data_IF_635727026975
#
_entry.id   IF_635727026975
#
_cell.length_a   1.000
_cell.length_b   1.000
_cell.length_c   1.000
_cell.angle_alpha   90.00
_cell.angle_beta   90.00
_cell.angle_gamma   90.00
#
_symmetry.space_group_name_H-M   'P 1'
#
loop_
_entity.id
_entity.type
_entity.pdbx_description
1 polymer ?
#
# COMPACT_ATOMS: atom_id res chain seq x y z
N UNK A 1 28.75 -23.82 40.40
CA UNK A 1 27.15 -23.91 40.06
C UNK A 1 26.20 -22.93 39.86
N UNK A 2 26.29 -22.29 40.90
CA UNK A 2 25.25 -20.78 40.81
C UNK A 2 24.95 -19.88 40.08
N UNK A 3 26.60 -19.82 39.16
CA UNK A 3 26.56 -18.62 38.53
C UNK A 3 26.22 -19.17 36.66
N UNK A 4 26.22 -20.19 36.55
CA UNK A 4 25.65 -20.55 35.16
C UNK A 4 24.03 -20.73 35.10
N UNK A 5 23.30 -21.13 36.39
CA UNK A 5 22.13 -20.52 36.27
C UNK A 5 21.29 -19.06 36.26
N UNK A 6 22.08 -18.25 36.96
CA UNK A 6 21.71 -16.41 36.81
C UNK A 6 21.85 -16.29 35.07
N UNK A 7 23.27 -16.75 34.47
CA UNK A 7 23.90 -16.02 33.36
C UNK A 7 22.49 -17.09 32.31
N UNK A 8 22.18 -17.77 32.32
CA UNK A 8 20.90 -18.79 31.09
C UNK A 8 19.85 -18.03 31.43
N UNK A 9 19.21 -17.59 32.49
CA UNK A 9 18.29 -16.62 32.92
C UNK A 9 18.04 -15.29 32.00
N UNK A 10 19.44 -15.21 32.40
CA UNK A 10 19.51 -13.10 32.03
C UNK A 10 19.22 -13.57 30.16
N UNK A 11 19.66 -14.39 29.64
CA UNK A 11 19.95 -14.79 28.60
C UNK A 11 18.64 -15.34 27.47
N UNK A 12 17.72 -15.77 28.77
CA UNK A 12 16.56 -16.11 28.56
C UNK A 12 15.76 -14.67 28.43
N UNK A 13 15.65 -13.97 29.48
CA UNK A 13 14.97 -12.86 29.54
C UNK A 13 15.70 -11.80 28.30
N UNK A 14 16.59 -11.84 27.95
CA UNK A 14 17.14 -10.71 27.44
C UNK A 14 16.51 -11.27 25.38
N UNK A 15 16.78 -12.58 25.03
CA UNK A 15 16.19 -12.66 24.05
C UNK A 15 14.23 -13.19 23.84
N UNK A 16 13.79 -13.19 25.05
CA UNK A 16 12.31 -13.40 25.15
C UNK A 16 11.70 -11.55 25.26
N UNK A 17 12.88 -10.95 25.58
CA UNK A 17 12.40 -9.18 25.35
C UNK A 17 12.69 -8.77 24.14
N UNK A 18 13.51 -9.41 23.41
CA UNK A 18 14.24 -9.36 22.60
C UNK A 18 13.14 -9.64 21.30
N UNK A 19 13.05 -11.30 21.27
CA UNK A 19 11.59 -11.10 20.12
C UNK A 19 10.05 -10.49 20.71
N UNK A 20 10.23 -10.31 21.83
CA UNK A 20 8.74 -9.33 21.92
C UNK A 20 8.41 -8.02 21.52
N UNK A 21 9.73 -7.50 21.53
CA UNK A 21 10.10 -6.12 20.88
C UNK A 21 9.98 -6.30 19.37
N UNK A 22 10.42 -7.67 19.00
CA UNK A 22 10.59 -7.77 17.00
C UNK A 22 9.26 -7.97 16.53
N UNK A 23 9.03 -8.83 17.58
CA UNK A 23 6.98 -9.12 17.02
C UNK A 23 6.51 -7.58 17.09
N UNK A 24 6.27 -7.12 18.20
CA UNK A 24 5.98 -5.81 18.37
C UNK A 24 6.01 -5.25 17.16
N UNK A 25 7.28 -4.69 16.88
CA UNK A 25 7.67 -4.07 15.55
C UNK A 25 6.96 -4.46 14.36
N UNK A 26 6.69 -5.46 13.97
CA UNK A 26 6.18 -6.42 12.48
C UNK A 26 4.41 -6.03 13.14
N UNK A 27 3.93 -6.24 14.29
CA UNK A 27 2.68 -6.21 14.59
C UNK A 27 2.28 -4.51 14.42
N UNK A 28 3.07 -3.53 14.41
CA UNK A 28 2.35 -2.10 14.52
C UNK A 28 2.27 -1.69 13.62
N UNK A 29 2.77 -2.14 12.10
CA UNK A 29 2.05 -1.53 10.80
C UNK A 29 2.86 -0.31 10.60
N UNK A 30 3.03 0.46 9.70
CA UNK A 30 3.36 1.78 9.43
C UNK A 30 2.81 2.87 9.91
N UNK A 31 3.10 3.85 10.41
CA UNK A 31 1.97 4.74 10.70
C UNK A 31 1.50 5.77 9.54
N UNK A 32 0.28 5.43 8.85
CA UNK A 32 -0.74 6.29 8.20
C UNK A 32 -1.45 7.64 8.37
N UNK A 33 -1.21 8.29 9.73
CA UNK A 33 -1.43 9.39 10.00
C UNK A 33 -1.09 10.56 9.31
N UNK A 34 0.02 10.46 8.75
CA UNK A 34 0.33 11.58 7.64
C UNK A 34 0.09 11.90 6.18
N UNK A 35 -0.85 10.68 5.99
CA UNK A 35 -1.35 10.63 4.48
C UNK A 35 -2.95 10.86 4.50
N UNK A 36 -2.70 12.03 4.34
CA UNK A 36 -3.77 13.26 4.74
C UNK A 36 -4.20 13.72 3.46
N UNK A 37 -3.94 13.35 2.30
CA UNK A 37 -4.17 14.08 1.05
C UNK A 37 -4.81 12.97 0.00
N UNK A 38 -6.23 13.48 0.01
CA UNK A 38 -6.89 11.63 -1.00
C UNK A 38 -6.86 12.39 -2.13
N UNK A 39 -6.16 11.16 -3.19
CA UNK A 39 -6.07 11.86 -4.88
C UNK A 39 -7.14 10.45 -5.66
N UNK A 40 -7.26 10.99 -6.88
CA UNK A 40 -7.96 9.76 -7.65
C UNK A 40 -6.70 8.77 -8.51
N UNK A 41 -7.22 7.12 -8.65
CA UNK A 41 -5.68 6.90 -9.23
C UNK A 41 -6.33 6.05 -10.40
N UNK A 42 -5.28 6.51 -11.91
CA UNK A 42 -6.24 5.89 -12.73
C UNK A 42 -5.36 4.35 -12.30
N UNK A 43 -6.07 3.39 -13.29
CA UNK A 43 -5.65 2.03 -12.91
C UNK A 43 -5.41 1.55 -14.14
N UNK A 44 -4.46 0.55 -14.21
CA UNK A 44 -3.94 0.21 -15.50
C UNK A 44 -3.95 -1.20 -15.72
N UNK A 45 -3.90 -1.74 -16.69
CA UNK A 45 -4.14 -3.25 -16.98
C UNK A 45 -4.61 -4.12 -15.83
N UNK A 46 -5.34 -4.34 -15.56
CA UNK A 46 -6.19 -4.78 -14.57
C UNK A 46 -6.49 -6.20 -15.17
N UNK A 47 -5.85 -7.02 -14.09
CA UNK A 47 -5.98 -8.73 -14.43
C UNK A 47 -6.29 -9.30 -13.23
N UNK A 48 -7.48 -9.85 -13.62
CA UNK A 48 -7.89 -11.22 -13.07
C UNK A 48 -6.83 -12.16 -12.04
N UNK A 49 -6.36 -12.40 -10.53
CA UNK A 49 -5.84 -13.54 -10.14
C UNK A 49 -6.63 -14.07 -9.14
N UNK A 50 -6.27 -15.57 -8.73
CA UNK A 50 -6.68 -16.21 -8.42
C UNK A 50 -8.32 -16.99 -8.90
N UNK A 51 -8.29 -17.96 -7.86
CA UNK A 51 -9.46 -18.74 -8.55
C UNK A 51 -10.72 -19.40 -7.19
N UNK A 52 -11.47 -19.51 -7.22
CA UNK A 52 -12.48 -19.73 -6.35
C UNK A 52 -12.64 -18.41 -5.51
N UNK A 53 -12.37 -19.18 -3.90
CA UNK A 53 -12.88 -18.12 -2.78
C UNK A 53 -11.96 -17.11 -2.79
N UNK A 54 -10.96 -17.04 -3.26
CA UNK A 54 -9.85 -16.05 -3.19
C UNK A 54 -9.61 -15.38 -4.78
N UNK A 55 -10.45 -15.21 -5.32
CA UNK A 55 -9.95 -14.29 -6.60
C UNK A 55 -9.90 -12.76 -5.83
N UNK A 56 -9.37 -11.64 -7.19
CA UNK A 56 -9.42 -10.85 -7.01
C UNK A 56 -8.74 -10.28 -8.63
N UNK A 57 -8.22 -8.65 -8.23
CA UNK A 57 -7.83 -8.20 -9.21
C UNK A 57 -5.96 -7.80 -8.61
N UNK A 58 -5.36 -8.04 -9.93
CA UNK A 58 -4.01 -7.36 -9.89
C UNK A 58 -3.51 -6.15 -10.40
N UNK A 59 -3.16 -5.28 -10.27
CA UNK A 59 -3.29 -4.22 -11.80
C UNK A 59 -2.19 -3.10 -11.16
N UNK A 60 -1.56 -1.97 -11.99
CA UNK A 60 -0.79 -1.13 -11.96
C UNK A 60 -1.92 -0.16 -11.78
N UNK A 61 -1.07 0.99 -11.32
CA UNK A 61 -2.14 2.39 -11.00
C UNK A 61 -1.17 3.92 -11.19
N UNK A 62 -1.61 4.67 -11.36
CA UNK A 62 -0.71 5.84 -11.27
C UNK A 62 -1.79 7.14 -11.17
N UNK A 63 -1.11 8.08 -9.95
CA UNK A 63 -1.96 9.15 -9.43
C UNK A 63 -0.69 10.57 -9.58
N UNK A 64 -2.15 12.09 -9.77
CA UNK A 64 -0.68 13.19 -10.04
C UNK A 64 -0.71 13.76 -8.74
N UNK A 65 0.13 14.45 -8.64
CA UNK A 65 0.70 15.78 -7.01
C UNK A 65 1.40 16.43 -8.08
N UNK A 66 0.76 17.58 -7.83
CA UNK A 66 1.39 18.66 -8.07
C UNK A 66 2.48 18.70 -9.62
N UNK A 67 1.49 18.43 -10.34
CA UNK A 67 1.84 17.99 -12.04
C UNK A 67 2.86 16.93 -11.88
N UNK A 68 3.21 15.96 -10.75
CA UNK A 68 4.12 14.73 -11.50
C UNK A 68 3.59 13.34 -11.35
N UNK A 69 3.65 12.62 -11.38
CA UNK A 69 2.63 11.20 -11.87
C UNK A 69 3.81 10.28 -11.18
N UNK A 70 2.75 9.90 -10.40
CA UNK A 70 3.56 8.52 -9.54
C UNK A 70 2.83 7.08 -9.52
N UNK A 71 3.20 6.21 -9.36
CA UNK A 71 2.20 5.00 -9.02
C UNK A 71 2.80 3.77 -8.89
N UNK A 72 2.74 2.61 -8.74
CA UNK A 72 2.86 1.53 -8.51
C UNK A 72 2.34 0.36 -9.30
N UNK A 73 2.84 -0.94 -9.79
CA UNK A 73 2.68 -1.59 -10.54
C UNK A 73 2.12 -2.93 -9.89
N UNK A 74 1.97 -3.61 -8.66
CA UNK A 74 1.67 -4.83 -8.17
C UNK A 74 0.46 -4.58 -7.41
N UNK A 75 -0.62 -3.78 -7.53
CA UNK A 75 -1.34 -3.31 -6.14
C UNK A 75 -2.50 -4.78 -6.51
N UNK A 76 -2.72 -5.90 -5.19
CA UNK A 76 -3.81 -6.84 -5.67
C UNK A 76 -4.70 -6.52 -4.54
N UNK A 77 -5.63 -6.55 -4.66
CA UNK A 77 -7.51 -6.25 -3.99
C UNK A 77 -7.87 -7.46 -4.48
N UNK A 78 -9.49 -7.90 -3.32
CA UNK A 78 -10.20 -9.12 -3.21
C UNK A 78 -11.78 -8.19 -4.34
N UNK A 79 -12.19 -9.00 -4.89
CA UNK A 79 -13.24 -8.71 -6.45
C UNK A 79 -14.51 -8.43 -5.48
N UNK A 80 -14.51 -8.63 -4.07
CA UNK A 80 -15.69 -8.03 -3.28
C UNK A 80 -15.43 -6.79 -2.93
N UNK A 81 -14.27 -6.23 -2.98
CA UNK A 81 -13.77 -5.03 -2.70
C UNK A 81 -13.56 -3.60 -3.37
N UNK A 82 -13.46 -4.30 -5.03
CA UNK A 82 -13.29 -3.51 -6.04
C UNK A 82 -13.18 -4.25 -7.17
N UNK A 83 -13.80 -4.06 -8.11
CA UNK A 83 -13.82 -4.50 -9.51
C UNK A 83 -13.82 -3.45 -10.75
N UNK A 84 -12.68 -4.08 -12.28
CA UNK A 84 -12.66 -2.86 -12.94
C UNK A 84 -13.90 -2.13 -13.70
N UNK A 85 -13.37 -0.65 -13.48
CA UNK A 85 -14.26 0.40 -13.43
C UNK A 85 -14.72 0.83 -12.37
N UNK A 86 -14.49 0.65 -11.15
CA UNK A 86 -14.74 1.07 -9.86
C UNK A 86 -13.51 2.18 -9.63
N UNK A 87 -14.03 3.58 -8.98
CA UNK A 87 -13.05 4.38 -8.76
C UNK A 87 -11.93 3.91 -7.80
N UNK A 88 -10.58 3.94 -7.97
CA UNK A 88 -10.09 3.89 -7.17
C UNK A 88 -8.84 5.10 -6.51
N UNK A 89 -8.76 5.63 -5.38
CA UNK A 89 -7.97 6.51 -4.82
C UNK A 89 -7.17 5.85 -3.81
N UNK A 90 -6.15 7.15 -3.57
CA UNK A 90 -5.01 7.01 -3.30
C UNK A 90 -5.06 7.93 -1.99
N UNK A 91 -4.39 7.65 -0.63
CA UNK A 91 -4.13 9.03 0.40
C UNK A 91 -2.46 9.20 0.24
N UNK A 92 -2.34 9.92 0.04
CA UNK A 92 -0.81 10.80 -0.08
C UNK A 92 -0.29 11.03 1.08
N UNK A 93 0.78 11.47 1.00
CA UNK A 93 1.87 12.75 2.39
C UNK A 93 1.78 13.69 1.16
N UNK A 94 1.80 14.53 1.66
CA UNK A 94 1.37 16.07 0.97
C UNK A 94 3.09 16.10 0.91
N UNK A 95 3.65 16.24 1.98
CA UNK A 95 5.06 16.45 2.07
C UNK A 95 6.01 15.78 1.44
N UNK A 96 5.53 14.29 1.00
CA UNK A 96 6.46 13.18 0.42
C UNK A 96 5.34 12.62 -0.05
N UNK A 97 5.28 12.85 -1.24
CA UNK A 97 4.17 11.94 -2.33
C UNK A 97 4.76 10.70 -2.85
N UNK A 98 5.71 10.48 -2.81
CA UNK A 98 6.43 8.79 -2.71
C UNK A 98 5.40 7.86 -1.75
N UNK A 99 5.08 8.44 -0.85
CA UNK A 99 4.67 7.63 0.56
C UNK A 99 3.19 8.05 0.83
N UNK A 100 2.37 6.75 0.15
CA UNK A 100 1.20 6.23 -0.11
C UNK A 100 0.28 5.07 0.44
N UNK A 101 -0.56 5.46 0.53
CA UNK A 101 -1.61 3.72 0.27
C UNK A 101 -3.37 3.97 -0.40
N UNK A 102 -3.03 2.76 -0.96
CA UNK A 102 -4.67 2.73 -1.64
C UNK A 102 -5.83 2.69 -0.82
N UNK A 103 -6.53 3.70 -0.96
CA UNK A 103 -7.51 3.69 -0.09
C UNK A 103 -8.99 3.58 -0.79
N UNK A 104 -9.67 2.48 -0.50
CA UNK A 104 -10.88 2.69 -1.45
C UNK A 104 -12.77 2.54 -0.45
N UNK A 105 -12.40 2.90 0.55
CA UNK A 105 -13.27 2.92 1.81
C UNK A 105 -12.91 3.77 2.68
N UNK A 106 -11.96 4.40 3.49
CA UNK A 106 -11.38 4.46 4.19
C UNK A 106 -10.61 6.06 3.97
N UNK A 107 -11.24 7.22 5.09
CA UNK A 107 -10.80 8.45 5.13
C UNK A 107 -9.34 8.12 4.78
N UNK A 108 -8.36 9.44 4.41
CA UNK A 108 -7.23 9.50 4.73
C UNK A 108 -7.08 10.17 5.62
N UNK A 109 -5.36 10.12 6.61
CA UNK A 109 -4.95 10.86 7.94
C UNK A 109 -5.52 9.84 9.16
N UNK A 110 -5.75 8.79 8.72
CA UNK A 110 -6.00 7.57 10.05
C UNK A 110 -4.81 7.14 10.74
N UNK A 111 -4.84 6.46 11.63
CA UNK A 111 -3.34 6.12 12.51
C UNK A 111 -3.54 4.53 11.10
N UNK A 112 -4.72 4.15 10.43
CA UNK A 112 -4.32 2.71 9.77
C UNK A 112 -5.74 3.53 9.06
N UNK A 113 -5.14 3.78 7.42
CA UNK A 113 -6.63 3.83 6.62
C UNK A 113 -7.03 2.45 5.82
N UNK A 114 -6.02 1.18 5.86
CA UNK A 114 -6.27 -0.23 5.52
C UNK A 114 -5.46 -1.34 6.47
N UNK A 115 -5.88 -2.16 6.01
CA UNK A 115 -4.76 -2.96 6.48
C UNK A 115 -3.43 -3.33 5.60
N UNK A 116 -3.29 -2.71 4.47
CA UNK A 116 -2.45 -2.43 3.70
C UNK A 116 -1.11 -1.62 4.58
N UNK A 117 0.12 -1.88 3.85
CA UNK A 117 1.48 -1.15 4.46
C UNK A 117 1.79 0.23 3.18
N UNK A 118 1.96 1.03 4.02
CA UNK A 118 2.47 2.32 2.79
C UNK A 118 3.38 1.88 2.20
N UNK A 119 3.22 2.09 0.62
CA UNK A 119 4.06 1.57 -0.48
C UNK A 119 4.70 3.15 -0.67
N UNK A 120 5.99 2.76 -1.03
CA UNK A 120 6.98 4.01 -1.80
C UNK A 120 6.37 3.62 -3.45
N UNK A 121 6.06 4.98 -3.49
CA UNK A 121 5.50 5.11 -5.03
C UNK A 121 6.89 4.70 -6.32
N UNK A 122 6.99 5.08 -7.33
CA UNK A 122 7.77 5.05 -8.25
C UNK A 122 7.17 6.65 -9.51
N UNK A 123 8.17 7.48 -9.38
CA UNK A 123 8.03 8.45 -10.41
C UNK A 123 7.13 7.68 -12.00
N UNK A 124 6.27 8.05 -12.73
CA UNK A 124 5.92 7.12 -13.84
C UNK A 124 5.42 8.31 -15.13
N UNK A 125 5.34 7.95 -16.01
CA UNK A 125 4.53 8.93 -17.31
C UNK A 125 3.38 9.44 -16.65
N UNK A 126 2.83 10.20 -17.28
CA UNK A 126 1.37 10.11 -16.96
C UNK A 126 0.94 9.11 -18.05
N UNK A 127 -0.62 8.33 -17.47
CA UNK A 127 -1.50 7.67 -18.26
C UNK A 127 -1.66 7.70 -19.70
N UNK A 128 -1.62 7.49 -20.31
CA UNK A 128 -2.31 7.65 -22.23
C UNK A 128 -3.43 8.12 -21.77
N UNK A 129 -4.07 8.96 -22.29
CA UNK A 129 -6.19 9.19 -21.56
C UNK A 129 -6.52 8.24 -22.64
N UNK A 130 -7.44 7.00 -22.24
CA UNK A 130 -8.11 6.05 -22.55
C UNK A 130 -8.93 7.43 -23.66
N UNK A 131 -8.99 8.22 -23.84
CA UNK A 131 -10.30 9.16 -24.45
C UNK A 131 -9.61 9.61 -25.07
N UNK A 132 -8.44 9.62 -25.84
CA UNK A 132 -7.88 10.18 -26.89
C UNK A 132 -8.84 9.37 -28.00
N UNK A 133 -9.42 9.67 -28.75
CA UNK A 133 -10.08 8.81 -30.39
C UNK A 133 -8.76 8.75 -30.93
N UNK A 134 -8.59 7.47 -31.08
CA UNK A 134 -7.95 6.97 -32.13
C UNK A 134 -7.97 8.11 -33.41
N UNK A 135 -7.00 8.70 -33.86
CA UNK A 135 -6.57 9.69 -34.24
C UNK A 135 -6.80 8.73 -35.76
N UNK A 136 -8.09 8.95 -36.62
CA UNK A 136 -8.28 8.18 -37.66
C UNK A 136 -7.04 8.95 -38.58
N UNK A 137 -6.02 7.77 -39.15
CA UNK A 137 -5.55 7.56 -39.92
C UNK A 137 -6.07 8.31 -41.14
N UNK A 138 -5.50 9.12 -41.65
CA UNK A 138 -6.38 9.38 -43.30
C UNK A 138 -6.22 7.68 -44.44
#
# INVERSE_FOLDING_TARGET
>A
MKAVGCAVLVVVLAAGGFFGLAAWLVVRGDDQSGLTQRVEATVLDPREVGTGTGSGYRFAYAYEVDGQWYGYDRYVVNERVWTPGDPVSVCVDPDDPHRHVVSLVRPCGQERTDGNFVKEATPRPAPESRDQPAARQP
#
